data_IF_644822911910
#
_entry.id   IF_644822911910
#
_cell.length_a   1.000
_cell.length_b   1.000
_cell.length_c   1.000
_cell.angle_alpha   90.00
_cell.angle_beta   90.00
_cell.angle_gamma   90.00
#
_symmetry.space_group_name_H-M   'P 1'
#
loop_
_entity.id
_entity.type
_entity.pdbx_description
1 polymer ?
#
# COMPACT_ATOMS: atom_id res chain seq x y z
N UNK A 1 74.82 3.77 49.32
CA UNK A 1 74.16 3.52 50.56
C UNK A 1 72.68 4.32 50.85
N UNK A 2 71.80 4.12 51.13
CA UNK A 2 71.07 4.33 52.44
C UNK A 2 69.99 5.41 51.49
N UNK A 3 68.90 5.91 51.14
CA UNK A 3 67.78 5.98 51.78
C UNK A 3 67.51 6.54 52.53
N UNK A 4 66.51 7.34 52.77
CA UNK A 4 64.58 7.39 53.46
C UNK A 4 64.06 8.65 53.28
N UNK A 5 62.91 8.79 52.91
CA UNK A 5 61.83 9.35 53.32
C UNK A 5 62.20 11.26 53.27
N UNK A 6 60.90 12.04 53.62
CA UNK A 6 59.46 11.65 53.96
C UNK A 6 58.83 13.47 53.18
N UNK A 7 57.53 13.41 52.73
CA UNK A 7 56.54 13.33 53.14
C UNK A 7 55.38 14.34 52.22
N UNK A 8 54.14 13.84 51.67
CA UNK A 8 52.94 14.25 51.51
C UNK A 8 52.82 15.53 50.59
N UNK A 9 51.86 15.66 49.34
CA UNK A 9 50.74 16.27 49.57
C UNK A 9 50.54 16.00 47.74
N UNK A 10 49.71 14.97 47.09
CA UNK A 10 48.26 14.54 46.97
C UNK A 10 47.11 15.85 46.63
N UNK A 11 47.34 16.34 44.90
CA UNK A 11 46.06 15.98 44.99
C UNK A 11 45.87 15.77 43.55
N UNK A 12 45.07 15.12 43.34
CA UNK A 12 44.75 13.91 42.41
C UNK A 12 43.75 15.05 41.74
N UNK A 13 43.66 15.90 40.63
CA UNK A 13 42.65 15.75 39.54
C UNK A 13 42.15 15.05 38.92
N UNK A 14 41.40 13.91 39.30
CA UNK A 14 40.69 13.26 37.80
C UNK A 14 39.66 13.49 37.55
N UNK A 15 39.83 13.52 35.97
CA UNK A 15 38.75 14.83 35.54
C UNK A 15 38.63 13.01 35.08
N UNK A 16 36.92 12.88 35.22
CA UNK A 16 36.16 11.92 34.70
C UNK A 16 35.31 11.94 33.32
N UNK A 17 35.65 12.02 32.04
CA UNK A 17 35.18 12.50 31.23
C UNK A 17 34.59 11.42 31.10
N UNK A 18 32.71 11.44 31.34
CA UNK A 18 32.12 10.69 30.77
C UNK A 18 31.64 10.19 29.35
N UNK A 19 32.38 9.81 28.67
CA UNK A 19 31.91 9.52 27.03
C UNK A 19 30.90 8.92 27.27
N UNK A 20 29.71 9.29 27.10
CA UNK A 20 27.94 8.88 27.06
C UNK A 20 28.29 8.48 25.43
N UNK A 21 28.88 7.04 25.66
CA UNK A 21 28.91 6.88 24.10
C UNK A 21 27.65 6.07 23.93
N UNK A 22 26.83 7.29 23.18
CA UNK A 22 25.58 6.43 22.75
C UNK A 22 25.70 6.05 21.24
N UNK A 23 25.64 4.88 22.09
CA UNK A 23 25.66 3.51 20.55
C UNK A 23 24.24 4.20 20.06
N UNK A 24 23.91 5.49 19.28
CA UNK A 24 23.08 5.56 18.23
C UNK A 24 23.29 4.09 17.25
N UNK A 25 22.45 3.00 17.89
CA UNK A 25 22.06 1.89 16.85
C UNK A 25 21.85 2.72 15.86
N UNK A 26 22.49 3.10 14.57
CA UNK A 26 22.65 3.73 13.35
C UNK A 26 21.52 2.44 12.62
N UNK A 27 20.69 1.86 13.09
CA UNK A 27 19.61 1.17 12.01
C UNK A 27 19.46 2.25 10.96
N UNK A 28 20.60 2.89 10.19
CA UNK A 28 20.42 3.57 9.17
C UNK A 28 19.80 2.24 8.28
N UNK A 29 18.62 2.36 8.12
CA UNK A 29 17.65 1.19 7.05
C UNK A 29 17.77 0.81 6.49
N UNK A 30 18.65 -0.90 6.30
CA UNK A 30 19.19 -1.28 4.92
C UNK A 30 18.52 -0.59 3.93
N UNK A 31 19.06 -0.14 2.94
CA UNK A 31 18.33 0.18 1.56
C UNK A 31 18.13 -1.03 0.43
N UNK A 32 18.21 -2.37 0.98
CA UNK A 32 17.60 -3.52 0.60
C UNK A 32 16.57 -4.41 1.66
N UNK A 33 16.15 -3.63 2.38
CA UNK A 33 15.46 -4.07 3.87
C UNK A 33 13.95 -5.11 3.13
N UNK A 34 13.77 -4.20 2.06
CA UNK A 34 12.30 -5.20 1.41
C UNK A 34 13.20 -6.37 0.85
N UNK A 35 14.35 -6.36 0.05
CA UNK A 35 14.44 -7.49 -0.55
C UNK A 35 14.55 -8.71 0.00
N UNK A 36 13.55 -10.06 -0.90
CA UNK A 36 13.47 -11.36 -0.53
C UNK A 36 12.12 -11.57 -0.98
N UNK A 37 11.60 -12.43 -0.88
CA UNK A 37 10.65 -13.58 -0.94
C UNK A 37 9.30 -13.21 0.39
N UNK A 38 8.03 -13.00 0.01
CA UNK A 38 7.39 -12.82 0.97
C UNK A 38 5.88 -13.63 0.77
N UNK A 39 5.20 -14.14 1.83
CA UNK A 39 3.56 -14.74 1.58
C UNK A 39 2.57 -13.31 1.73
N UNK A 40 1.81 -13.43 0.95
CA UNK A 40 0.56 -12.88 1.20
C UNK A 40 -0.29 -12.92 2.02
N UNK A 41 -0.20 -12.33 3.51
CA UNK A 41 -1.27 -12.53 4.07
C UNK A 41 -2.19 -11.63 4.33
N UNK A 42 -2.78 -10.83 3.69
CA UNK A 42 -4.00 -10.01 3.64
C UNK A 42 -3.96 -8.34 3.06
N UNK A 43 -5.02 -7.98 2.53
CA UNK A 43 -4.95 -6.78 1.88
C UNK A 43 -6.56 -6.05 2.50
N UNK A 44 -6.53 -5.24 3.14
CA UNK A 44 -7.84 -4.00 3.40
C UNK A 44 -7.82 -3.09 2.05
N UNK A 45 -8.79 -3.03 1.81
CA UNK A 45 -8.99 -1.56 0.88
C UNK A 45 -10.13 -1.57 1.32
N UNK A 46 -10.45 0.74 0.99
CA UNK A 46 -11.28 1.66 1.43
C UNK A 46 -11.34 2.47 0.09
N UNK A 47 -12.19 1.99 -0.78
CA UNK A 47 -12.65 2.82 -2.26
C UNK A 47 -13.78 3.40 -2.25
N UNK A 48 -13.97 4.52 -3.11
CA UNK A 48 -14.71 5.44 -3.30
C UNK A 48 -14.58 4.97 -5.30
N UNK A 49 -15.76 5.18 -5.58
CA UNK A 49 -15.60 5.15 -7.29
C UNK A 49 -16.95 5.75 -7.58
N UNK A 50 -16.48 6.72 -8.48
CA UNK A 50 -17.46 7.67 -8.64
C UNK A 50 -17.88 7.94 -10.00
N UNK A 51 -18.79 7.35 -10.76
CA UNK A 51 -19.36 7.46 -12.43
C UNK A 51 -19.78 8.59 -12.43
N UNK A 52 -19.69 9.38 -13.03
CA UNK A 52 -20.87 10.43 -13.75
C UNK A 52 -21.00 9.99 -15.36
N UNK A 53 -22.32 9.88 -16.01
CA UNK A 53 -22.79 10.17 -17.17
C UNK A 53 -23.10 11.23 -17.69
N UNK A 54 -22.61 11.69 -18.34
CA UNK A 54 -22.96 13.27 -19.28
C UNK A 54 -23.51 13.03 -20.38
N UNK A 55 -24.92 13.70 -20.91
CA UNK A 55 -24.98 13.78 -22.23
C UNK A 55 -25.66 15.64 -22.41
N UNK A 56 -26.27 15.22 -23.91
CA UNK A 56 -26.47 16.67 -24.03
C UNK A 56 -28.06 17.10 -23.11
N UNK A 57 -28.51 16.31 -23.10
CA UNK A 57 -29.86 16.39 -21.84
C UNK A 57 -30.21 15.49 -20.89
N UNK A 58 -29.03 15.26 -20.20
CA UNK A 58 -28.74 14.83 -18.97
C UNK A 58 -27.67 14.16 -18.30
N UNK A 59 -27.20 14.46 -16.70
CA UNK A 59 -26.19 14.27 -15.85
C UNK A 59 -26.34 13.64 -14.68
N UNK A 60 -26.17 12.05 -14.56
CA UNK A 60 -26.39 11.32 -13.44
C UNK A 60 -24.91 11.23 -13.11
N UNK A 61 -24.74 10.89 -11.65
CA UNK A 61 -23.81 10.29 -10.76
C UNK A 61 -23.99 9.24 -10.22
N UNK A 62 -23.24 7.92 -9.99
CA UNK A 62 -23.20 7.24 -9.40
C UNK A 62 -22.08 6.83 -8.66
N UNK A 63 -21.99 6.63 -7.14
CA UNK A 63 -20.85 6.80 -6.22
C UNK A 63 -21.00 5.16 -5.38
N UNK A 64 -20.02 4.86 -5.63
CA UNK A 64 -20.37 2.94 -5.27
C UNK A 64 -18.62 3.14 -3.85
N UNK A 65 -18.89 2.97 -2.58
CA UNK A 65 -18.12 2.67 -1.31
C UNK A 65 -17.94 1.16 -1.34
N UNK A 66 -16.85 0.88 -1.21
CA UNK A 66 -16.53 -0.75 -1.10
C UNK A 66 -15.51 -0.66 -0.03
N UNK A 67 -15.61 -0.94 0.92
CA UNK A 67 -14.49 -1.52 2.22
C UNK A 67 -14.82 -2.75 2.13
N UNK A 68 -13.35 -3.45 2.29
CA UNK A 68 -13.31 -4.89 2.60
C UNK A 68 -11.58 -5.46 3.24
N UNK A 69 -11.65 -6.24 3.56
CA UNK A 69 -10.62 -6.96 4.01
C UNK A 69 -10.56 -8.50 3.43
N UNK A 70 -9.66 -8.76 2.53
CA UNK A 70 -9.31 -9.74 1.67
C UNK A 70 -9.21 -11.07 2.50
N UNK A 71 -10.10 -12.40 1.63
CA UNK A 71 -9.65 -13.36 2.27
C UNK A 71 -9.46 -14.79 1.61
N UNK A 72 -9.07 -16.17 2.14
CA UNK A 72 -8.52 -16.52 1.54
C UNK A 72 -7.30 -16.33 0.09
N UNK A 73 -6.41 -15.62 1.03
CA UNK A 73 -4.90 -15.15 0.50
C UNK A 73 -4.15 -16.26 0.22
N UNK A 74 -3.66 -16.05 -1.32
CA UNK A 74 -2.61 -16.74 -1.50
C UNK A 74 -1.83 -16.35 -2.39
N UNK A 75 -0.46 -16.71 -2.81
CA UNK A 75 0.61 -16.23 -3.57
C UNK A 75 1.98 -15.47 -2.74
N UNK A 76 2.63 -15.06 -3.50
CA UNK A 76 4.16 -14.68 -2.72
C UNK A 76 4.36 -13.58 -3.62
N UNK A 77 5.23 -12.75 -3.17
CA UNK A 77 5.77 -11.41 -3.28
C UNK A 77 7.15 -11.35 -3.45
N UNK A 78 7.93 -11.12 -4.50
CA UNK A 78 9.15 -11.30 -4.14
C UNK A 78 9.80 -9.78 -4.92
N UNK A 79 10.59 -9.13 -3.49
CA UNK A 79 11.34 -8.18 -4.39
C UNK A 79 12.48 -8.65 -4.69
N UNK A 80 12.97 -8.27 -5.60
CA UNK A 80 14.83 -8.21 -6.22
C UNK A 80 15.23 -6.94 -5.99
N UNK A 81 16.23 -6.52 -6.41
CA UNK A 81 17.37 -4.95 -6.48
C UNK A 81 16.01 -4.04 -7.08
N UNK A 82 15.53 -4.47 -8.27
CA UNK A 82 14.96 -3.46 -9.30
C UNK A 82 13.53 -3.92 -9.70
N UNK A 83 12.89 -4.85 -9.47
CA UNK A 83 11.92 -5.59 -9.62
C UNK A 83 10.96 -6.36 -8.70
N UNK A 84 9.96 -6.18 -8.84
CA UNK A 84 8.94 -7.06 -8.09
C UNK A 84 8.08 -7.77 -8.73
N UNK A 85 7.71 -8.95 -8.25
CA UNK A 85 7.34 -9.85 -9.21
C UNK A 85 6.24 -11.15 -8.07
N UNK A 86 4.94 -10.64 -8.29
CA UNK A 86 3.99 -11.32 -7.72
C UNK A 86 3.44 -12.79 -8.14
N UNK A 87 3.38 -13.93 -7.17
CA UNK A 87 3.32 -15.16 -8.17
C UNK A 87 1.72 -15.81 -7.68
N UNK A 88 1.41 -16.83 -8.58
CA UNK A 88 -0.24 -17.18 -8.06
C UNK A 88 -0.67 -16.50 -7.05
N UNK A 89 -1.00 -15.32 -7.40
CA UNK A 89 -1.55 -14.09 -6.54
C UNK A 89 -2.87 -14.30 -6.52
N UNK A 90 -3.68 -14.62 -5.39
CA UNK A 90 -5.33 -14.65 -5.14
C UNK A 90 -5.97 -14.59 -4.26
N UNK A 91 -7.05 -14.08 -3.76
CA UNK A 91 -7.69 -13.70 -2.80
C UNK A 91 -9.36 -13.68 -3.64
N UNK A 92 -10.24 -13.50 -2.37
CA UNK A 92 -11.79 -13.25 -2.26
C UNK A 92 -12.06 -11.95 -1.48
N UNK A 93 -13.09 -11.29 -1.83
CA UNK A 93 -13.57 -10.17 -1.28
C UNK A 93 -15.35 -10.98 -1.11
N UNK A 94 -15.16 -10.40 -0.35
CA UNK A 94 -17.02 -10.71 0.52
C UNK A 94 -17.14 -9.51 1.34
N UNK A 95 -17.66 -8.49 0.67
CA UNK A 95 -17.95 -7.42 1.37
C UNK A 95 -19.27 -7.10 0.77
N UNK A 96 -20.17 -5.71 1.45
CA UNK A 96 -21.61 -5.07 1.09
C UNK A 96 -21.03 -3.73 0.74
N UNK A 97 -21.14 -3.61 -0.61
CA UNK A 97 -20.89 -2.38 -1.45
C UNK A 97 -21.77 -1.17 -1.43
N UNK A 98 -21.81 -0.12 -0.48
CA UNK A 98 -23.16 1.00 -0.23
C UNK A 98 -23.11 2.20 -1.97
N UNK A 99 -24.15 1.51 -2.62
CA UNK A 99 -24.26 2.88 -4.07
C UNK A 99 -25.56 3.69 -3.77
N UNK A 100 -24.85 4.60 -3.68
CA UNK A 100 -25.68 6.40 -3.80
C UNK A 100 -25.77 6.85 -5.73
N UNK A 101 -27.28 6.77 -6.03
CA UNK A 101 -27.31 7.55 -7.39
C UNK A 101 -27.74 8.68 -7.17
N UNK A 102 -27.37 9.15 -7.89
CA UNK A 102 -27.86 11.03 -8.07
C UNK A 102 -28.39 11.56 -9.55
N UNK A 103 -29.52 11.83 -9.76
CA UNK A 103 -29.88 12.62 -10.80
C UNK A 103 -29.58 14.49 -10.58
N UNK A 104 -29.94 14.94 -11.57
CA UNK A 104 -29.75 16.87 -11.27
C UNK A 104 -30.42 17.64 -10.63
N UNK A 105 -31.30 16.51 -10.07
CA UNK A 105 -32.45 17.03 -9.00
C UNK A 105 -32.05 16.86 -7.17
N UNK A 106 -31.22 15.97 -7.03
CA UNK A 106 -30.47 15.76 -6.17
C UNK A 106 -30.48 13.62 -6.09
N UNK A 107 -30.13 13.50 -4.36
CA UNK A 107 -30.06 12.22 -4.91
C UNK A 107 -31.34 11.52 -5.09
N UNK A 108 -31.47 10.64 -5.45
CA UNK A 108 -32.63 9.86 -5.82
C UNK A 108 -32.39 8.83 -5.21
N UNK A 109 -31.47 8.05 -5.19
CA UNK A 109 -31.80 6.43 -4.22
C UNK A 109 -30.27 5.85 -3.61
N UNK A 110 -30.27 5.00 -2.67
CA UNK A 110 -29.56 4.69 -2.54
C UNK A 110 -29.59 3.19 -1.52
N UNK A 111 -28.76 2.02 -2.15
CA UNK A 111 -28.67 0.97 -2.15
C UNK A 111 -27.55 -0.07 -1.27
N UNK A 112 -27.99 -0.98 -0.69
CA UNK A 112 -26.51 -1.90 -0.33
C UNK A 112 -26.26 -3.21 -0.77
N UNK A 113 -25.27 -3.23 -1.77
CA UNK A 113 -25.22 -4.60 -2.55
C UNK A 113 -24.08 -5.78 -1.94
N UNK A 114 -24.88 -6.78 -1.41
CA UNK A 114 -24.03 -8.08 -1.37
C UNK A 114 -23.04 -8.30 -2.63
N UNK A 115 -21.94 -7.94 -2.37
CA UNK A 115 -20.41 -8.37 -3.21
C UNK A 115 -19.67 -9.69 -3.03
N UNK A 116 -19.53 -10.45 -3.81
CA UNK A 116 -18.66 -11.68 -3.44
C UNK A 116 -17.67 -11.67 -4.68
N UNK A 117 -16.76 -11.56 -4.91
CA UNK A 117 -15.26 -11.87 -6.03
C UNK A 117 -14.23 -12.57 -5.50
N UNK A 118 -13.81 -13.75 -6.35
CA UNK A 118 -12.85 -14.15 -6.43
C UNK A 118 -11.74 -13.65 -7.47
N UNK A 119 -10.95 -13.12 -7.18
CA UNK A 119 -9.63 -12.77 -8.24
C UNK A 119 -8.87 -14.26 -8.29
N UNK A 120 -8.60 -14.83 -9.05
CA UNK A 120 -8.06 -15.75 -10.05
C UNK A 120 -6.36 -15.66 -10.07
N UNK A 121 -6.44 -17.25 -9.83
CA UNK A 121 -4.47 -16.69 -9.38
C UNK A 121 -4.15 -16.67 -10.66
N UNK A 122 -3.21 -15.32 -10.42
CA UNK A 122 -2.19 -14.48 -11.83
C UNK A 122 -1.09 -14.26 -10.97
N UNK A 123 -0.02 -13.50 -12.26
CA UNK A 123 1.27 -13.31 -11.80
C UNK A 123 1.71 -12.33 -12.16
N UNK A 124 2.40 -10.85 -11.85
CA UNK A 124 2.81 -10.43 -12.64
C UNK A 124 3.92 -9.24 -12.10
N UNK A 125 5.08 -8.70 -12.79
CA UNK A 125 6.21 -8.58 -12.88
C UNK A 125 5.83 -7.15 -12.95
N UNK A 126 6.73 -6.29 -11.86
CA UNK A 126 6.82 -4.79 -12.07
C UNK A 126 8.38 -3.66 -12.16
N UNK A 127 8.69 -2.83 -12.74
CA UNK A 127 10.29 -1.75 -12.13
C UNK A 127 10.06 -1.64 -10.87
N UNK A 128 10.62 -1.40 -9.96
CA UNK A 128 9.96 -0.58 -8.76
C UNK A 128 11.57 0.07 -8.17
N UNK A 129 11.22 1.58 -7.67
CA UNK A 129 12.97 1.95 -7.12
C UNK A 129 11.92 2.22 -5.70
N UNK A 130 12.72 2.20 -4.80
CA UNK A 130 12.81 3.12 -3.29
C UNK A 130 12.96 4.69 -3.46
N UNK A 131 12.36 4.96 -2.51
CA UNK A 131 12.60 6.57 -2.30
C UNK A 131 12.54 7.22 -1.13
N UNK A 132 13.95 6.89 -0.48
CA UNK A 132 14.69 6.71 0.55
C UNK A 132 14.41 5.75 1.56
N UNK A 133 14.00 5.42 2.11
CA UNK A 133 13.80 4.12 3.98
C UNK A 133 12.14 3.65 3.99
N UNK A 134 10.99 4.83 4.01
CA UNK A 134 9.80 4.14 4.07
C UNK A 134 8.91 4.67 2.58
N UNK A 135 9.29 4.84 1.42
CA UNK A 135 8.44 4.82 0.64
C UNK A 135 9.25 4.32 -0.89
N UNK A 136 8.10 3.57 -1.41
CA UNK A 136 8.23 2.78 -3.09
C UNK A 136 7.56 3.32 -3.95
N UNK A 137 8.29 3.32 -5.38
CA UNK A 137 7.48 3.76 -6.01
C UNK A 137 7.50 2.75 -7.76
N UNK A 138 6.35 2.11 -7.46
CA UNK A 138 6.41 1.37 -9.26
C UNK A 138 5.83 1.70 -10.16
N UNK A 139 6.55 1.69 -10.93
CA UNK A 139 6.18 1.61 -12.41
C UNK A 139 4.91 1.68 -13.21
N UNK A 140 4.49 0.13 -12.87
CA UNK A 140 2.95 -0.10 -12.64
C UNK A 140 2.96 -1.22 -11.86
N UNK A 141 1.38 -1.45 -11.48
CA UNK A 141 1.61 -2.22 -9.98
C UNK A 141 1.75 -3.51 -10.38
N UNK A 142 1.39 -4.47 -9.20
CA UNK A 142 1.84 -6.13 -9.22
C UNK A 142 0.46 -6.93 -8.50
N UNK A 143 -0.28 -6.14 -7.93
CA UNK A 143 -1.33 -6.82 -7.91
C UNK A 143 -2.82 -6.60 -8.81
N UNK A 144 -3.24 -7.40 -9.22
CA UNK A 144 -4.63 -7.48 -9.50
C UNK A 144 -5.68 -7.11 -8.58
N UNK A 145 -6.84 -6.10 -8.83
CA UNK A 145 -7.92 -5.77 -8.09
C UNK A 145 -8.90 -5.89 -8.29
N UNK A 146 -10.13 -6.34 -7.24
CA UNK A 146 -11.78 -6.37 -8.08
C UNK A 146 -12.28 -5.15 -8.45
N UNK A 147 -12.64 -5.31 -9.79
CA UNK A 147 -13.35 -3.38 -10.04
C UNK A 147 -14.60 -3.88 -9.29
N UNK A 148 -15.23 -2.21 -8.41
CA UNK A 148 -16.89 -2.20 -8.05
C UNK A 148 -17.53 -1.55 -8.86
N UNK A 149 -16.87 -1.62 -10.25
CA UNK A 149 -17.89 -1.75 -11.63
C UNK A 149 -19.05 -2.85 -11.72
N UNK A 150 -18.43 -4.03 -11.33
CA UNK A 150 -18.68 -4.80 -11.91
C UNK A 150 -18.14 -5.60 -12.93
N UNK A 151 -17.16 -4.91 -13.79
CA UNK A 151 -16.23 -5.47 -15.01
C UNK A 151 -15.18 -6.35 -14.31
N UNK A 152 -14.99 -6.99 -13.21
CA UNK A 152 -14.63 -8.05 -13.25
C UNK A 152 -12.87 -7.74 -12.24
N UNK A 153 -11.83 -7.90 -13.18
CA UNK A 153 -10.98 -7.81 -12.51
C UNK A 153 -9.84 -6.85 -13.08
N UNK A 154 -9.45 -5.63 -12.59
CA UNK A 154 -8.38 -4.98 -12.97
C UNK A 154 -6.90 -5.13 -12.82
N UNK A 155 -6.25 -4.76 -14.24
CA UNK A 155 -4.81 -5.40 -14.28
C UNK A 155 -4.12 -4.29 -13.58
N UNK A 156 -2.87 -3.93 -13.20
CA UNK A 156 -2.53 -3.09 -12.36
C UNK A 156 -1.35 -2.42 -13.82
N UNK A 157 -2.14 -1.61 -14.66
CA UNK A 157 -1.39 -0.81 -15.56
C UNK A 157 -1.22 0.38 -15.16
N UNK A 158 -1.27 0.72 -14.06
CA UNK A 158 -0.96 2.48 -13.88
C UNK A 158 0.39 2.39 -12.48
N UNK A 159 1.36 3.55 -12.86
CA UNK A 159 2.06 3.69 -12.32
C UNK A 159 1.95 3.91 -10.88
N UNK A 160 1.91 3.56 -9.48
CA UNK A 160 1.61 3.92 -7.95
C UNK A 160 3.10 3.97 -6.94
N UNK A 161 2.85 4.82 -5.98
CA UNK A 161 4.07 5.06 -4.68
C UNK A 161 2.74 4.47 -3.41
N UNK A 162 3.70 3.65 -2.89
CA UNK A 162 3.04 3.05 -1.58
C UNK A 162 4.17 3.76 -0.04
N UNK A 163 3.70 3.81 0.95
CA UNK A 163 4.18 3.50 1.81
C UNK A 163 4.43 2.65 2.42
N UNK A 164 6.11 2.57 3.07
CA UNK A 164 6.34 0.96 3.75
C UNK A 164 6.16 1.21 4.82
N UNK A 165 5.98 0.29 5.98
CA UNK A 165 6.27 -0.05 7.17
C UNK A 165 6.47 -1.50 7.82
N UNK A 166 6.81 -1.90 8.59
CA UNK A 166 7.28 -2.78 9.40
C UNK A 166 6.48 -2.91 10.79
N UNK A 167 6.87 -4.58 11.05
CA UNK A 167 5.97 -4.51 11.96
C UNK A 167 6.41 -6.34 12.83
N UNK A 168 7.54 -6.00 13.05
CA UNK A 168 8.63 -7.61 13.21
C UNK A 168 8.81 -8.07 11.79
N UNK A 169 8.50 -9.66 11.03
CA UNK A 169 8.42 -10.07 9.95
C UNK A 169 7.47 -9.52 8.60
N UNK A 170 6.12 -9.08 9.29
CA UNK A 170 5.87 -8.15 8.42
C UNK A 170 6.13 -7.21 7.60
N UNK A 171 6.26 -7.32 5.90
CA UNK A 171 6.17 -5.76 5.04
C UNK A 171 4.66 -5.37 5.56
N UNK A 172 4.55 -4.16 5.48
CA UNK A 172 2.88 -3.42 5.20
C UNK A 172 3.52 -2.49 4.06
N UNK A 173 2.67 -2.43 2.96
CA UNK A 173 2.15 -1.38 1.87
C UNK A 173 1.00 -0.67 2.01
N UNK A 174 1.59 0.36 2.07
CA UNK A 174 0.06 1.29 2.18
C UNK A 174 0.32 2.35 0.88
N UNK A 175 -0.54 1.66 0.26
CA UNK A 175 -1.07 2.65 -1.31
C UNK A 175 -2.31 3.66 -1.24
N UNK A 176 -1.95 4.84 -2.06
CA UNK A 176 -3.04 6.01 -2.12
C UNK A 176 -3.72 4.97 -3.98
N UNK A 177 -4.69 5.04 -4.14
CA UNK A 177 -5.87 4.51 -5.34
C UNK A 177 -6.31 5.99 -5.94
N UNK A 178 -5.54 6.40 -7.04
CA UNK A 178 -6.22 7.79 -7.48
C UNK A 178 -6.62 7.41 -9.29
N UNK A 179 -7.36 6.86 -9.29
CA UNK A 179 -7.46 6.37 -10.91
C UNK A 179 -8.61 7.19 -11.41
N UNK A 180 -8.38 7.62 -12.68
CA UNK A 180 -9.83 8.37 -13.19
C UNK A 180 -9.60 7.75 -15.34
N UNK A 181 -11.24 6.98 -15.51
CA UNK A 181 -11.13 6.69 -16.71
C UNK A 181 -12.10 7.38 -17.76
N UNK A 182 -12.25 8.27 -18.98
CA UNK A 182 -13.25 7.99 -19.22
C UNK A 182 -13.61 8.05 -20.76
N UNK A 183 -14.60 7.63 -21.32
CA UNK A 183 -14.93 6.66 -22.46
C UNK A 183 -16.34 7.49 -22.87
N UNK A 184 -16.37 7.68 -24.34
CA UNK A 184 -17.72 8.50 -25.00
C UNK A 184 -18.08 6.85 -25.82
N UNK A 185 -19.54 6.51 -25.45
CA UNK A 185 -20.07 5.71 -26.28
C UNK A 185 -21.30 5.93 -26.70
N UNK A 186 -21.95 6.24 -27.88
CA UNK A 186 -23.30 6.39 -28.51
C UNK A 186 -24.09 7.99 -28.32
N UNK A 187 -23.08 8.68 -27.72
CA UNK A 187 -23.59 10.44 -27.24
C UNK A 187 -23.42 10.62 -26.14
N UNK A 188 -23.16 9.41 -25.07
CA UNK A 188 -22.76 9.19 -23.57
C UNK A 188 -21.56 9.59 -23.31
N UNK A 189 -20.87 10.50 -22.68
CA UNK A 189 -19.60 10.94 -22.31
C UNK A 189 -19.48 10.03 -20.56
N UNK A 190 -19.09 9.04 -19.88
CA UNK A 190 -18.80 8.53 -18.81
C UNK A 190 -17.77 8.53 -18.08
N UNK A 191 -17.27 9.23 -17.20
CA UNK A 191 -16.15 9.46 -16.37
C UNK A 191 -15.93 8.58 -15.52
N UNK A 192 -15.37 8.12 -14.69
CA UNK A 192 -15.19 6.87 -14.05
C UNK A 192 -14.24 7.45 -12.69
N UNK A 193 -14.23 8.17 -11.75
CA UNK A 193 -12.69 8.45 -10.99
C UNK A 193 -12.65 7.38 -9.75
N UNK A 194 -11.95 6.87 -9.02
CA UNK A 194 -11.74 5.86 -8.75
C UNK A 194 -10.50 6.16 -7.56
N UNK A 195 -11.22 6.26 -5.87
CA UNK A 195 -9.87 6.80 -4.85
C UNK A 195 -9.99 6.27 -3.94
N UNK A 196 -8.97 6.33 -3.00
CA UNK A 196 -8.84 5.08 -2.14
C UNK A 196 -7.69 4.46 -1.56
N UNK A 197 -7.75 4.12 -0.27
CA UNK A 197 -6.15 3.33 0.23
C UNK A 197 -6.34 1.91 -0.31
N UNK A 198 -5.42 1.34 -0.06
CA UNK A 198 -4.93 0.10 -0.08
C UNK A 198 -3.82 -0.57 1.09
N UNK A 199 -3.91 -1.39 1.76
CA UNK A 199 -2.82 -1.88 2.91
C UNK A 199 -2.79 -2.89 2.34
N UNK A 200 -1.63 -3.53 1.80
CA UNK A 200 -1.05 -5.06 1.72
C UNK A 200 -0.08 -5.49 3.12
N UNK A 201 -0.68 -6.69 3.56
CA UNK A 201 0.55 -7.31 4.33
C UNK A 201 0.98 -8.23 3.70
N UNK A 202 2.58 -8.66 4.16
CA UNK A 202 3.43 -9.35 3.43
C UNK A 202 4.21 -9.62 4.48
N UNK A 203 4.33 -11.21 4.66
CA UNK A 203 5.09 -11.84 5.94
C UNK A 203 6.16 -12.62 5.42
N UNK A 204 7.38 -12.22 5.97
CA UNK A 204 8.72 -12.81 5.34
C UNK A 204 8.99 -13.92 5.49
N UNK A 205 9.31 -14.66 4.52
CA UNK A 205 9.06 -16.37 4.40
C UNK A 205 11.41 -16.66 5.01
#
# INVERSE_FOLDING_TARGET
MKITRLLFLLTAATTITFFASCSKDDDQPDVNAIQGTWDFVNMISATVSTTINVSDDYKDTAVIVANYVSKNNGGTVMFDATTVKSSDFTYMVDTVLKAEYFASDGMYDAYEIPFSATIPKSSSTAPYKLVGTDSIYFEQGFINMVSTDGSGTIAPTTASGSRLTWSGDTLVLLTHINASKTETGQGVTTTTIVTGTQVVKLLKQ
#
